data_IF_707719982669
#
_entry.id   IF_707719982669
#
_cell.length_a   1.000
_cell.length_b   1.000
_cell.length_c   1.000
_cell.angle_alpha   90.00
_cell.angle_beta   90.00
_cell.angle_gamma   90.00
#
_symmetry.space_group_name_H-M   'P 1'
#
loop_
_entity.id
_entity.type
_entity.pdbx_description
1 polymer ?
#
# COMPACT_ATOMS: atom_id res chain seq x y z
N UNK A 1 6.34 17.14 -27.01
CA UNK A 1 5.94 16.71 -25.90
C UNK A 1 7.18 15.78 -25.48
N UNK A 2 8.64 16.52 -25.86
CA UNK A 2 9.24 15.17 -25.50
C UNK A 2 10.38 15.08 -24.11
N UNK A 3 9.98 15.33 -23.25
CA UNK A 3 10.65 15.34 -21.70
C UNK A 3 10.08 14.09 -20.80
N UNK A 4 9.03 14.31 -20.76
CA UNK A 4 8.23 13.01 -19.95
C UNK A 4 8.57 11.85 -20.75
N UNK A 5 8.53 11.47 -21.77
CA UNK A 5 8.60 10.17 -22.04
C UNK A 5 9.80 9.64 -21.60
N UNK A 6 10.67 10.52 -22.08
CA UNK A 6 12.02 10.26 -21.78
C UNK A 6 12.91 9.88 -20.38
N UNK A 7 12.10 10.85 -19.34
CA UNK A 7 12.22 10.62 -18.16
C UNK A 7 11.60 8.91 -17.40
N UNK A 8 10.74 8.35 -18.49
CA UNK A 8 9.85 7.01 -18.21
C UNK A 8 10.97 5.90 -18.58
N UNK A 9 11.83 6.16 -19.59
CA UNK A 9 12.55 5.15 -20.51
C UNK A 9 14.08 5.10 -19.22
N UNK A 10 14.68 6.27 -19.05
CA UNK A 10 15.59 6.47 -17.71
C UNK A 10 15.58 6.24 -16.29
N UNK A 11 14.89 4.91 -16.29
CA UNK A 11 15.00 3.81 -15.30
C UNK A 11 16.53 3.24 -15.72
N UNK A 12 17.17 4.56 -15.18
CA UNK A 12 18.64 3.26 -15.03
C UNK A 12 19.00 2.78 -14.31
N UNK A 13 18.51 1.14 -14.54
CA UNK A 13 18.53 -0.25 -13.92
C UNK A 13 19.82 0.47 -12.61
N UNK A 14 19.15 0.67 -11.23
CA UNK A 14 20.08 0.65 -10.14
C UNK A 14 21.05 -0.19 -10.11
N UNK A 15 22.81 0.33 -10.11
CA UNK A 15 23.90 -0.28 -10.26
C UNK A 15 23.31 -1.88 -9.23
N UNK A 16 23.27 -2.96 -9.51
CA UNK A 16 23.19 -4.04 -8.89
C UNK A 16 24.02 -3.73 -7.61
N UNK A 17 23.43 -3.50 -6.24
CA UNK A 17 24.52 -3.09 -5.54
C UNK A 17 25.11 -4.23 -4.86
N UNK A 18 26.72 -4.48 -5.46
CA UNK A 18 27.55 -5.47 -4.92
C UNK A 18 28.14 -5.31 -3.80
N UNK A 19 26.82 -5.52 -3.01
CA UNK A 19 27.32 -6.02 -1.24
C UNK A 19 26.35 -7.01 -1.07
N UNK A 20 26.75 -7.62 0.30
CA UNK A 20 25.48 -8.74 0.78
C UNK A 20 24.33 -8.64 0.62
N UNK A 21 23.55 -9.28 -0.26
CA UNK A 21 22.00 -9.12 -0.28
C UNK A 21 20.83 -9.25 0.75
N UNK A 22 21.39 -10.14 1.82
CA UNK A 22 21.07 -10.29 3.17
C UNK A 22 20.62 -8.81 3.45
N UNK A 23 21.76 -7.76 4.18
CA UNK A 23 20.83 -6.72 4.80
C UNK A 23 20.16 -5.63 4.01
N UNK A 24 20.12 -5.81 2.77
CA UNK A 24 19.12 -5.13 2.12
C UNK A 24 17.97 -5.71 1.85
N UNK A 25 17.83 -6.92 1.90
CA UNK A 25 16.57 -7.58 1.65
C UNK A 25 15.90 -7.59 3.31
N UNK A 26 16.36 -7.52 4.34
CA UNK A 26 16.51 -7.16 6.01
C UNK A 26 15.85 -6.08 6.11
N UNK A 27 16.66 -5.19 5.62
CA UNK A 27 16.20 -3.57 5.46
C UNK A 27 14.53 -3.23 4.38
N UNK A 28 14.45 -3.82 3.72
CA UNK A 28 12.99 -4.01 2.70
C UNK A 28 12.14 -4.27 3.47
N UNK A 29 12.33 -5.93 4.37
CA UNK A 29 11.39 -6.40 5.44
C UNK A 29 10.68 -5.29 6.10
N UNK A 30 11.72 -4.90 6.82
CA UNK A 30 11.41 -3.73 7.86
C UNK A 30 10.74 -2.41 7.56
N UNK A 31 11.26 -2.35 6.14
CA UNK A 31 10.15 -0.59 6.00
C UNK A 31 9.16 -1.46 5.09
N UNK A 32 8.57 -2.45 4.80
CA UNK A 32 7.51 -2.88 4.39
C UNK A 32 6.55 -3.20 5.59
N UNK A 33 7.19 -3.17 6.87
CA UNK A 33 6.35 -3.43 8.04
C UNK A 33 6.16 -2.38 8.38
N UNK A 34 6.89 -1.37 8.53
CA UNK A 34 6.50 -0.10 8.79
C UNK A 34 5.63 0.45 7.82
N UNK A 35 5.44 0.55 6.70
CA UNK A 35 4.47 0.64 5.46
C UNK A 35 2.77 0.15 6.03
N UNK A 36 3.19 -1.62 6.14
CA UNK A 36 1.57 -1.87 6.53
C UNK A 36 1.05 -1.34 7.50
N UNK A 37 1.96 -0.86 8.93
CA UNK A 37 1.21 -0.27 9.87
C UNK A 37 0.73 0.79 9.86
N UNK A 38 1.67 1.92 8.62
CA UNK A 38 0.76 3.15 8.69
C UNK A 38 -0.40 3.13 7.52
N UNK A 39 -0.34 1.65 6.45
CA UNK A 39 -1.42 1.41 5.78
C UNK A 39 -2.94 1.15 6.78
N UNK A 40 -2.28 0.32 8.04
CA UNK A 40 -3.55 0.01 9.54
C UNK A 40 -4.23 1.50 9.47
N UNK A 41 -3.22 2.09 10.26
CA UNK A 41 -3.64 3.54 10.72
C UNK A 41 -4.65 4.23 9.45
N UNK A 42 -3.69 4.35 8.15
CA UNK A 42 -5.01 4.73 7.05
C UNK A 42 -6.06 4.30 7.11
N UNK A 43 -6.29 3.15 6.99
CA UNK A 43 -7.53 1.98 7.20
C UNK A 43 -8.47 3.09 7.70
N UNK A 44 -8.34 2.75 8.90
CA UNK A 44 -8.89 2.51 10.41
C UNK A 44 -9.79 4.45 9.79
N UNK A 45 -8.65 5.62 9.34
CA UNK A 45 -9.58 6.59 9.38
C UNK A 45 -10.27 6.15 8.29
N UNK A 46 -10.25 5.59 7.08
CA UNK A 46 -10.89 5.93 6.11
C UNK A 46 -12.49 4.84 6.84
N UNK A 47 -12.57 4.12 7.45
CA UNK A 47 -13.64 3.67 8.01
C UNK A 47 -14.33 4.50 8.85
N UNK A 48 -13.68 5.37 9.69
CA UNK A 48 -14.09 6.00 10.61
C UNK A 48 -14.88 7.46 9.83
N UNK A 49 -14.10 7.61 8.71
CA UNK A 49 -14.66 8.65 7.70
C UNK A 49 -15.94 8.14 6.92
N UNK A 50 -15.93 6.72 6.30
CA UNK A 50 -17.34 6.54 5.60
C UNK A 50 -18.71 6.35 6.66
N UNK A 51 -18.75 6.34 8.15
CA UNK A 51 -19.62 6.36 8.74
C UNK A 51 -19.83 7.65 9.26
N UNK A 52 -18.91 8.58 9.09
CA UNK A 52 -19.14 9.92 9.83
C UNK A 52 -19.92 10.38 8.48
N UNK A 53 -19.81 10.28 7.05
CA UNK A 53 -20.46 10.81 5.50
C UNK A 53 -21.89 9.88 5.61
N UNK A 54 -21.86 8.61 5.98
CA UNK A 54 -22.83 8.26 5.55
C UNK A 54 -23.59 8.32 6.10
N UNK A 55 -23.60 8.64 7.85
CA UNK A 55 -24.74 9.65 8.67
C UNK A 55 -25.43 10.87 8.26
N UNK A 56 -24.08 11.47 7.16
CA UNK A 56 -24.41 12.90 6.67
C UNK A 56 -25.45 12.50 5.41
N UNK A 57 -25.32 11.71 4.89
CA UNK A 57 -26.32 11.27 3.92
C UNK A 57 -27.58 10.92 4.31
N UNK A 58 -28.02 9.63 5.46
CA UNK A 58 -29.12 9.58 6.42
C UNK A 58 -29.66 11.26 6.74
N UNK A 59 -29.13 11.71 7.47
CA UNK A 59 -29.19 13.14 7.84
C UNK A 59 -30.47 13.97 6.93
N UNK A 60 -28.77 14.30 5.53
CA UNK A 60 -29.51 15.24 4.00
C UNK A 60 -30.95 14.23 3.92
N UNK A 61 -31.49 13.14 3.36
CA UNK A 61 -32.18 12.55 3.14
C UNK A 61 -33.33 12.42 3.87
N UNK A 62 -33.71 12.39 5.25
CA UNK A 62 -34.13 12.51 6.48
C UNK A 62 -34.99 14.02 6.43
N UNK A 63 -34.13 15.28 6.16
CA UNK A 63 -34.47 16.00 6.06
C UNK A 63 -35.60 16.52 4.61
N UNK A 64 -35.35 15.94 3.44
CA UNK A 64 -35.51 15.77 2.37
C UNK A 64 -34.81 16.40 1.25
N UNK A 65 -33.23 16.91 1.53
CA UNK A 65 -32.68 17.60 0.62
C UNK A 65 -31.65 16.49 0.57
N UNK A 66 -32.60 16.14 -1.39
CA UNK A 66 -31.82 15.64 -1.97
C UNK A 66 -30.85 15.41 -2.72
N UNK A 67 -30.06 17.25 -3.06
CA UNK A 67 -29.14 17.39 -3.08
C UNK A 67 -27.67 17.60 -2.44
N UNK A 68 -27.85 17.94 -1.17
CA UNK A 68 -26.98 17.40 -0.07
C UNK A 68 -26.81 15.97 0.27
N UNK A 69 -27.95 15.10 0.11
CA UNK A 69 -27.38 13.63 0.16
C UNK A 69 -26.79 13.17 -0.98
N UNK A 70 -27.12 13.13 -1.92
CA UNK A 70 -26.31 12.93 -3.57
C UNK A 70 -24.87 13.20 -3.54
N UNK A 71 -24.82 14.51 -2.88
CA UNK A 71 -23.58 14.88 -2.67
C UNK A 71 -22.37 14.06 -1.72
N UNK A 72 -23.24 14.03 -0.73
CA UNK A 72 -22.17 12.98 0.38
C UNK A 72 -21.86 11.65 0.03
N UNK A 73 -23.00 11.45 -1.40
CA UNK A 73 -23.32 9.97 -1.03
C UNK A 73 -21.78 9.51 -2.68
N UNK A 74 -22.03 10.66 -3.47
CA UNK A 74 -20.84 10.63 -4.22
C UNK A 74 -19.33 10.74 -3.15
N UNK A 75 -19.23 11.66 -2.62
CA UNK A 75 -17.99 12.04 -1.52
C UNK A 75 -17.86 9.99 -0.76
N UNK A 76 -19.13 9.65 -0.27
CA UNK A 76 -19.00 8.52 0.32
C UNK A 76 -18.61 7.34 -0.50
N UNK A 77 -19.12 6.88 -1.57
CA UNK A 77 -18.41 6.15 -2.59
C UNK A 77 -16.81 6.40 -3.20
N UNK A 78 -16.18 7.39 -2.77
CA UNK A 78 -15.17 7.57 -3.07
C UNK A 78 -14.15 7.51 -2.13
N UNK A 79 -14.77 7.77 -0.93
CA UNK A 79 -14.09 7.33 0.41
C UNK A 79 -14.23 5.54 -0.07
N UNK A 80 -15.33 4.86 -0.20
CA UNK A 80 -14.77 3.53 -0.05
C UNK A 80 -13.98 3.10 -1.11
N UNK A 81 -14.14 3.31 -2.70
CA UNK A 81 -12.89 2.94 -3.35
C UNK A 81 -11.45 3.11 -2.76
N UNK A 82 -11.22 4.66 -1.66
CA UNK A 82 -9.86 4.49 -1.75
C UNK A 82 -9.67 3.40 -0.79
N UNK A 83 -10.72 3.33 0.33
CA UNK A 83 -10.80 1.93 1.24
C UNK A 83 -10.19 0.40 0.60
N UNK A 84 -10.70 0.59 -0.12
CA UNK A 84 -10.40 -0.49 -1.70
C UNK A 84 -9.12 -1.14 -2.05
N UNK A 85 -8.44 0.40 -2.46
CA UNK A 85 -7.20 0.15 -2.98
C UNK A 85 -6.30 0.43 -1.84
N UNK A 86 -6.36 0.67 -0.35
CA UNK A 86 -5.26 0.62 0.55
C UNK A 86 -5.14 -0.70 0.86
N UNK A 87 -6.75 -1.54 1.10
CA UNK A 87 -6.78 -2.59 1.66
C UNK A 87 -5.70 -3.52 0.44
N UNK A 88 -6.07 -3.19 -0.84
CA UNK A 88 -5.33 -4.16 -2.03
C UNK A 88 -3.42 -3.69 -1.71
N UNK A 89 -3.25 -2.47 -1.95
CA UNK A 89 -1.58 -2.04 -1.22
C UNK A 89 -1.26 -3.13 0.00
N UNK A 90 -2.15 -3.10 0.82
CA UNK A 90 -1.61 -3.88 2.15
C UNK A 90 -1.66 -5.43 1.99
N UNK A 91 -2.58 -6.00 1.15
CA UNK A 91 -2.25 -6.96 1.15
C UNK A 91 -0.63 -7.77 -0.27
N UNK A 92 -0.38 -6.68 -1.15
CA UNK A 92 0.66 -6.75 -2.50
C UNK A 92 1.77 -6.37 -1.32
N UNK A 93 2.06 -5.73 -0.29
CA UNK A 93 3.23 -5.59 0.60
C UNK A 93 3.51 -6.69 1.76
N UNK A 94 2.27 -7.43 2.30
CA UNK A 94 2.22 -8.60 2.44
C UNK A 94 3.03 -9.90 2.03
N UNK A 95 2.06 -9.65 0.50
CA UNK A 95 2.71 -11.16 -0.28
C UNK A 95 4.26 -10.35 -0.61
N UNK A 96 4.87 -9.47 -0.72
CA UNK A 96 6.61 -9.25 -0.93
C UNK A 96 7.07 -9.19 -0.06
N UNK A 97 6.49 -9.16 1.19
CA UNK A 97 7.12 -9.52 2.45
C UNK A 97 7.63 -10.99 2.85
N UNK A 98 6.31 -11.43 2.10
CA UNK A 98 6.53 -13.18 2.76
C UNK A 98 7.65 -13.40 1.35
N UNK A 99 7.82 -13.09 0.01
CA UNK A 99 8.91 -13.72 -0.99
C UNK A 99 10.23 -12.98 -0.63
N UNK A 100 10.40 -11.98 -0.13
CA UNK A 100 11.73 -11.59 0.39
C UNK A 100 11.96 -12.46 1.63
N UNK A 101 11.07 -12.75 2.64
CA UNK A 101 11.43 -13.81 3.89
C UNK A 101 12.03 -15.43 3.22
N UNK A 102 10.97 -15.68 1.92
CA UNK A 102 11.80 -16.67 1.22
C UNK A 102 12.91 -16.96 0.84
N UNK A 103 13.31 -15.65 0.33
CA UNK A 103 14.88 -15.58 -0.75
C UNK A 103 15.74 -15.55 0.60
N UNK A 104 15.50 -14.87 1.64
CA UNK A 104 16.54 -14.57 2.52
C UNK A 104 16.86 -15.53 3.60
N UNK A 105 15.87 -16.76 3.73
CA UNK A 105 15.97 -18.29 4.42
C UNK A 105 16.62 -19.11 3.38
N UNK A 106 16.49 -18.92 2.27
CA UNK A 106 17.39 -20.11 1.37
C UNK A 106 18.41 -19.42 1.21
N UNK A 107 19.11 -18.29 1.11
CA UNK A 107 20.27 -17.84 1.39
C UNK A 107 20.87 -18.07 2.30
N UNK A 108 20.29 -17.99 3.32
CA UNK A 108 21.15 -18.70 4.64
C UNK A 108 20.95 -20.27 4.75
N UNK A 109 20.08 -20.90 4.22
CA UNK A 109 20.35 -22.52 3.79
C UNK A 109 21.60 -22.80 2.52
N UNK A 110 21.80 -21.93 2.06
CA UNK A 110 22.86 -22.21 0.75
C UNK A 110 24.15 -21.53 1.87
N UNK A 111 23.99 -21.33 2.44
CA UNK A 111 25.68 -20.22 3.03
C UNK A 111 25.87 -21.81 4.45
N UNK A 112 24.67 -22.72 4.59
CA UNK A 112 24.89 -23.66 5.93
C UNK A 112 25.25 -25.06 5.43
N UNK A 113 25.23 -24.71 3.94
CA UNK A 113 25.52 -26.28 3.65
C UNK A 113 26.41 -26.12 2.35
N UNK A 114 26.94 -25.24 2.21
CA UNK A 114 28.30 -25.02 1.00
C UNK A 114 29.37 -25.09 2.15
N UNK A 115 30.50 -26.33 1.93
CA UNK A 115 31.94 -25.96 2.44
C UNK A 115 32.72 -25.30 2.10
N UNK A 116 33.55 -24.28 3.24
CA UNK A 116 34.17 -23.45 3.39
C UNK A 116 35.06 -23.53 1.85
#
# INVERSE_FOLDING_TARGET
>A
MPEFSKNWERQERAPVQSGPLKPAIENAIRLISAQTQRLDFASNKLVEKDRQIFQKVVDAYAKHDRSRALMYANELAEVRKLAKRVTQIKLALETISLRLTTVKDYGDFVNTVTPA
#
